data_IF_733652897203
#
_entry.id   IF_733652897203
#
_cell.length_a   1.000
_cell.length_b   1.000
_cell.length_c   1.000
_cell.angle_alpha   90.00
_cell.angle_beta   90.00
_cell.angle_gamma   90.00
#
_symmetry.space_group_name_H-M   'P 1'
#
loop_
_entity.id
_entity.type
_entity.pdbx_description
1 polymer ?
#
# COMPACT_ATOMS: atom_id res chain seq x y z
N UNK A 1 -7.26 22.96 -9.29
CA UNK A 1 -7.99 21.91 -9.47
C UNK A 1 -7.72 20.39 -9.20
N UNK A 2 -8.27 19.47 -8.76
CA UNK A 2 -7.42 17.98 -8.79
C UNK A 2 -7.16 17.26 -10.05
N UNK A 3 -5.84 16.64 -9.78
CA UNK A 3 -5.38 15.84 -10.95
C UNK A 3 -5.31 14.30 -10.72
N UNK A 4 -5.55 13.07 -11.89
CA UNK A 4 -5.47 11.84 -11.77
C UNK A 4 -3.94 11.44 -11.47
N UNK A 5 -3.92 10.57 -10.55
CA UNK A 5 -2.37 9.79 -10.22
C UNK A 5 -2.63 8.62 -11.03
N UNK A 6 -1.17 8.93 -11.52
CA UNK A 6 -0.81 7.44 -12.32
C UNK A 6 -0.74 6.24 -11.18
N UNK A 7 0.35 6.63 -10.34
CA UNK A 7 0.92 6.17 -9.29
C UNK A 7 1.36 6.95 -7.97
N UNK A 8 1.49 6.70 -7.05
CA UNK A 8 1.91 7.29 -5.74
C UNK A 8 2.37 6.03 -4.86
N UNK A 9 3.04 6.76 -3.91
CA UNK A 9 3.96 6.26 -2.98
C UNK A 9 2.69 6.23 -1.51
N UNK A 10 2.49 4.86 -0.91
CA UNK A 10 1.54 5.37 0.55
C UNK A 10 2.34 3.88 1.64
N UNK A 11 2.17 4.75 2.55
CA UNK A 11 2.42 3.73 4.26
C UNK A 11 0.99 3.37 4.27
N UNK A 12 1.01 2.07 4.36
CA UNK A 12 0.06 1.17 3.95
C UNK A 12 0.26 0.38 5.92
N UNK A 13 -0.84 -0.20 6.65
CA UNK A 13 -0.85 -0.89 7.61
C UNK A 13 -1.78 -2.27 7.17
N UNK A 14 -1.36 -3.47 7.23
CA UNK A 14 -1.36 -4.74 6.84
C UNK A 14 -2.13 -5.04 8.24
N UNK A 15 -3.59 -5.46 8.18
CA UNK A 15 -4.13 -6.06 9.28
C UNK A 15 -4.11 -8.08 8.86
N UNK A 16 -5.22 -8.26 9.87
CA UNK A 16 -5.22 -9.98 10.09
C UNK A 16 -5.31 -10.61 8.49
N UNK A 17 -4.30 -10.05 7.50
CA UNK A 17 -4.94 -11.23 5.92
C UNK A 17 -3.65 -12.41 6.18
N UNK A 18 -4.56 -13.48 5.80
CA UNK A 18 -4.23 -15.16 5.84
C UNK A 18 -2.72 -14.86 4.28
N UNK A 19 -2.71 -14.15 3.63
CA UNK A 19 -1.59 -14.27 2.91
C UNK A 19 -0.55 -13.36 2.97
N UNK A 20 0.62 -13.78 1.91
CA UNK A 20 1.80 -13.36 2.00
C UNK A 20 1.60 -12.00 1.22
N UNK A 21 1.93 -10.69 1.14
CA UNK A 21 2.36 -9.40 0.19
C UNK A 21 3.56 -9.27 -0.38
N UNK A 22 3.39 -9.39 -1.59
CA UNK A 22 4.66 -9.40 -2.39
C UNK A 22 4.62 -8.17 -3.27
N UNK A 23 5.60 -7.59 -3.81
CA UNK A 23 5.49 -6.99 -5.10
C UNK A 23 4.42 -7.58 -6.61
N UNK A 24 3.79 -6.76 -6.69
CA UNK A 24 2.78 -7.17 -8.05
C UNK A 24 1.42 -7.65 -6.94
N UNK A 25 1.04 -7.68 -6.28
CA UNK A 25 -0.33 -7.90 -4.92
C UNK A 25 -0.83 -6.69 -5.26
N UNK A 26 -1.93 -7.32 -5.80
CA UNK A 26 -3.08 -6.12 -6.51
C UNK A 26 -4.55 -6.47 -5.52
N UNK A 27 -4.63 -5.77 -4.48
CA UNK A 27 -5.38 -5.34 -3.73
C UNK A 27 -6.81 -4.72 -4.66
N UNK A 28 -8.13 -4.19 -4.22
CA UNK A 28 -8.56 -3.19 -4.10
C UNK A 28 -8.52 -2.20 -3.75
N UNK A 29 -8.66 -0.91 -3.86
CA UNK A 29 -8.53 0.74 -3.13
C UNK A 29 -9.82 0.95 -2.81
N UNK A 30 -10.43 1.36 -2.12
CA UNK A 30 -10.98 2.35 -2.08
C UNK A 30 -10.73 4.04 -1.40
N UNK A 31 -10.72 4.71 -2.32
CA UNK A 31 -10.72 5.96 -2.61
C UNK A 31 -11.74 6.98 -2.00
N UNK A 32 -12.26 7.56 -0.97
CA UNK A 32 -13.67 7.85 -1.13
C UNK A 32 -14.48 7.23 -1.67
N UNK A 33 -15.05 8.01 -2.76
CA UNK A 33 -16.02 7.36 -3.55
C UNK A 33 -15.61 6.41 -4.82
N UNK A 34 -13.96 6.28 -4.93
CA UNK A 34 -13.59 5.43 -5.88
C UNK A 34 -13.27 4.36 -5.45
N UNK A 35 -13.28 3.42 -5.96
CA UNK A 35 -12.92 1.38 -5.97
C UNK A 35 -12.45 1.05 -7.01
N UNK A 36 -10.52 0.80 -7.41
CA UNK A 36 -10.20 0.71 -8.05
C UNK A 36 -9.35 -0.59 -7.47
N UNK A 37 -9.11 -1.65 -8.48
CA UNK A 37 -7.72 -2.55 -8.33
C UNK A 37 -6.65 -1.68 -8.40
N UNK A 38 -5.49 -1.96 -7.22
CA UNK A 38 -4.27 -1.08 -7.59
C UNK A 38 -3.25 -2.10 -7.50
N UNK A 39 -1.78 -2.24 -7.77
CA UNK A 39 -1.01 -2.79 -7.98
C UNK A 39 -0.19 -2.38 -6.85
N UNK A 40 0.56 -3.09 -6.07
CA UNK A 40 1.81 -2.85 -5.72
C UNK A 40 2.74 -2.90 -6.36
N UNK A 41 3.39 -1.89 -6.86
CA UNK A 41 4.76 -2.04 -7.90
C UNK A 41 5.91 -2.51 -7.09
N UNK A 42 5.83 -1.98 -6.50
CA UNK A 42 7.38 -2.06 -5.25
C UNK A 42 6.93 -1.73 -3.90
N UNK A 43 7.14 -2.95 -3.06
CA UNK A 43 7.56 -2.90 -1.50
C UNK A 43 8.88 -1.76 -1.26
N UNK A 44 8.76 -0.46 -0.70
CA UNK A 44 10.11 0.33 -0.56
C UNK A 44 10.62 -0.01 0.62
N UNK A 45 9.97 -0.34 1.87
CA UNK A 45 10.59 -0.39 3.40
C UNK A 45 9.17 -0.97 4.29
N UNK A 46 9.91 -1.71 5.15
CA UNK A 46 8.76 -2.47 6.41
C UNK A 46 9.17 -1.89 7.33
N UNK A 47 7.64 -1.10 7.92
CA UNK A 47 7.97 -0.18 9.08
C UNK A 47 7.35 -0.99 10.51
N UNK A 48 8.14 -0.77 11.58
CA UNK A 48 7.40 -1.02 12.82
C UNK A 48 5.93 -0.43 13.08
N UNK A 49 5.12 -0.74 13.40
CA UNK A 49 3.56 -0.32 13.65
C UNK A 49 3.78 0.55 14.66
N UNK A 50 4.58 0.72 15.91
CA UNK A 50 4.51 1.05 17.09
C UNK A 50 5.46 2.07 17.07
N UNK A 51 6.77 2.20 16.56
CA UNK A 51 7.73 3.32 16.63
C UNK A 51 7.32 3.97 15.03
N UNK A 52 7.12 3.50 14.13
CA UNK A 52 7.17 3.96 12.87
C UNK A 52 8.41 3.91 12.05
N UNK A 53 9.56 3.48 12.81
CA UNK A 53 10.69 3.51 11.94
C UNK A 53 10.99 1.88 11.48
N UNK A 54 11.31 2.14 10.32
CA UNK A 54 11.75 1.14 9.21
C UNK A 54 12.62 0.05 9.95
N UNK A 55 12.16 -1.17 9.75
CA UNK A 55 12.82 -2.57 10.21
C UNK A 55 13.87 -3.43 9.36
N UNK A 56 13.35 -3.16 7.42
CA UNK A 56 14.03 -3.84 7.04
C UNK A 56 13.31 -2.91 5.78
N UNK A 57 14.68 -2.45 4.49
CA UNK A 57 14.80 -1.84 3.46
C UNK A 57 14.69 -2.65 2.08
#
# INVERSE_FOLDING_TARGET
PPKGAADFTAQVIVLNHPGQISNGYTPVLDCHTAHIACKFAEIKEKVDRRSGKSTEE
#
